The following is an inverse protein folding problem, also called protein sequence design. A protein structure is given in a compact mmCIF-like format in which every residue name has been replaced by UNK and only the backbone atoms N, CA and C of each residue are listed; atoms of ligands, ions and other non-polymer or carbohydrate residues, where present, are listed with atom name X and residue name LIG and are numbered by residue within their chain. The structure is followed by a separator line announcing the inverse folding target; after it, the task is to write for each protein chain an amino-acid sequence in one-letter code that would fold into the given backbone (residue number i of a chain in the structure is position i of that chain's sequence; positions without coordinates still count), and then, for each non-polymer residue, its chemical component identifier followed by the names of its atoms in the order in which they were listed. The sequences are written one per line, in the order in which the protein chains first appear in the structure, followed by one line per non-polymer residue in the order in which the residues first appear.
data_IF_938933829289
#
_entry.id   IF_938933829289
#
_cell.length_a   1.000
_cell.length_b   1.000
_cell.length_c   1.000
_cell.angle_alpha   90.00
_cell.angle_beta   90.00
_cell.angle_gamma   90.00
#
_symmetry.space_group_name_H-M   'P 1'
#
loop_
_entity.id
_entity.type
_entity.pdbx_description
1 polymer ?
#
# COMPACT_ATOMS: atom_id res chain seq x y z
N UNK A 1 12.60 2.69 -8.42
CA UNK A 1 12.38 3.69 -9.88
C UNK A 1 11.15 3.08 -10.46
N UNK A 2 9.74 3.93 -10.48
CA UNK A 2 8.72 3.29 -11.09
C UNK A 2 8.36 4.30 -12.53
N UNK A 3 8.61 3.52 -13.71
CA UNK A 3 8.60 4.48 -15.08
C UNK A 3 7.18 4.27 -15.26
N UNK A 4 6.37 2.98 -15.15
CA UNK A 4 4.93 2.82 -15.41
C UNK A 4 4.22 1.53 -14.61
N UNK A 5 2.99 1.49 -14.78
CA UNK A 5 2.40 0.89 -13.62
C UNK A 5 2.75 -0.57 -13.39
N UNK A 6 3.29 -1.57 -14.69
CA UNK A 6 3.94 -2.40 -14.31
C UNK A 6 4.83 -2.87 -13.45
N UNK A 7 5.23 -1.74 -13.41
CA UNK A 7 6.88 -1.38 -12.49
C UNK A 7 6.61 -1.35 -11.06
N UNK A 8 5.01 -0.67 -10.97
CA UNK A 8 4.69 -0.13 -9.82
C UNK A 8 4.09 -1.64 -9.22
N UNK A 9 3.09 -2.96 -9.81
CA UNK A 9 2.84 -3.71 -9.40
C UNK A 9 3.93 -5.03 -9.17
N UNK A 10 4.63 -4.96 -9.77
CA UNK A 10 5.93 -5.79 -9.99
C UNK A 10 6.96 -5.71 -8.55
N UNK A 11 7.08 -4.00 -8.04
CA UNK A 11 7.69 -3.84 -7.17
C UNK A 11 6.17 -3.83 -5.70
N UNK A 12 5.31 -3.56 -5.91
CA UNK A 12 4.74 -3.74 -4.44
C UNK A 12 3.95 -5.57 -4.23
N UNK A 13 4.15 -6.70 -5.43
CA UNK A 13 3.84 -7.88 -5.00
C UNK A 13 5.39 -8.34 -5.13
N UNK A 14 6.29 -7.93 -5.16
CA UNK A 14 7.35 -8.27 -4.33
C UNK A 14 7.94 -7.96 -3.48
N UNK A 15 7.09 -7.17 -2.49
CA UNK A 15 7.45 -6.46 -1.22
C UNK A 15 6.80 -7.09 -0.60
N UNK A 16 5.71 -7.80 -0.87
CA UNK A 16 4.47 -8.39 0.03
C UNK A 16 5.31 -10.16 -0.15
N UNK A 17 5.56 -10.11 -1.28
CA UNK A 17 6.77 -11.63 -1.35
C UNK A 17 7.86 -11.96 -0.22
N UNK A 18 8.40 -10.88 -0.33
CA UNK A 18 9.66 -10.12 0.72
C UNK A 18 9.06 -10.46 2.29
N UNK A 19 8.00 -9.98 2.89
CA UNK A 19 7.15 -9.51 4.15
C UNK A 19 7.03 -10.84 4.45
N UNK A 20 6.28 -11.53 3.27
CA UNK A 20 5.14 -13.07 3.63
C UNK A 20 6.68 -14.39 3.78
N UNK A 21 7.54 -14.20 3.55
CA UNK A 21 8.55 -14.96 3.44
C UNK A 21 9.62 -14.45 5.06
N UNK A 22 9.24 -12.97 5.54
CA UNK A 22 9.81 -12.71 7.03
C UNK A 22 8.72 -13.18 8.21
N UNK A 23 7.59 -13.10 7.95
CA UNK A 23 6.23 -13.14 8.94
C UNK A 23 5.22 -14.27 7.69
N UNK A 24 5.00 -15.59 8.22
CA UNK A 24 4.12 -16.39 7.69
C UNK A 24 2.84 -16.38 8.32
N UNK A 25 2.66 -15.88 9.38
CA UNK A 25 1.90 -15.54 10.35
C UNK A 25 0.31 -14.44 9.60
N UNK A 26 1.36 -13.61 8.64
CA UNK A 26 0.34 -12.51 8.45
C UNK A 26 -0.41 -13.16 6.87
N UNK A 27 -1.62 -12.77 6.33
CA UNK A 27 -2.42 -12.72 5.63
C UNK A 27 -2.66 -11.40 4.35
N UNK A 28 -1.17 -10.89 3.75
CA UNK A 28 -1.74 -10.02 2.73
C UNK A 28 -1.71 -10.48 1.43
N UNK A 29 -2.87 -10.15 0.66
CA UNK A 29 -3.31 -10.10 -0.51
C UNK A 29 -2.99 -9.33 -1.23
N UNK A 30 -1.96 -9.41 -2.59
CA UNK A 30 -1.90 -8.31 -3.55
C UNK A 30 -3.01 -8.51 -5.06
N UNK A 31 -4.13 -6.94 -4.93
CA UNK A 31 -4.47 -7.05 -6.31
C UNK A 31 -4.40 -5.94 -7.47
N UNK A 32 -4.37 -6.00 -8.61
CA UNK A 32 -4.30 -5.12 -9.44
C UNK A 32 -5.81 -4.81 -9.69
N UNK A 33 -6.04 -3.60 -10.29
CA UNK A 33 -7.51 -3.14 -10.39
C UNK A 33 -7.27 -2.79 -12.10
N UNK A 34 -8.38 -2.57 -12.70
CA UNK A 34 -8.84 -2.15 -14.00
C UNK A 34 -8.31 -0.77 -14.28
N UNK A 35 -8.21 0.10 -13.23
CA UNK A 35 -7.93 1.98 -13.25
C UNK A 35 -6.89 1.95 -13.11
N UNK A 36 -6.42 1.02 -13.26
CA UNK A 36 -4.31 1.27 -13.25
C UNK A 36 -3.93 1.48 -11.79
N UNK A 37 -4.49 0.91 -10.75
CA UNK A 37 -4.23 0.80 -9.68
C UNK A 37 -3.81 0.15 -9.05
N UNK A 38 -3.41 -0.52 -7.78
CA UNK A 38 -3.14 -1.72 -7.21
C UNK A 38 -3.43 -1.46 -5.66
N UNK A 39 -3.87 -2.73 -4.81
CA UNK A 39 -4.05 -2.92 -3.37
C UNK A 39 -3.47 -3.74 -3.26
N UNK A 40 -2.72 -3.82 -1.78
CA UNK A 40 -2.66 -4.70 -0.79
C UNK A 40 -3.50 -4.86 0.73
N UNK A 41 -4.14 -5.40 1.17
CA UNK A 41 -4.91 -6.13 2.10
C UNK A 41 -4.29 -7.26 2.88
N UNK A 42 -4.27 -6.65 4.11
CA UNK A 42 -4.31 -7.49 5.28
C UNK A 42 -5.60 -8.06 5.50
N UNK A 43 -5.89 -9.29 5.02
CA UNK A 43 -7.08 -10.10 5.71
C UNK A 43 -7.38 -10.46 7.41
N UNK A 44 -6.13 -10.20 7.74
CA UNK A 44 -6.17 -9.93 9.26
C UNK A 44 -7.35 -9.16 9.87
N UNK A 45 -6.61 -8.05 9.60
CA UNK A 45 -7.34 -6.78 10.49
C UNK A 45 -8.21 -5.92 9.31
N UNK A 46 -8.55 -6.60 8.08
CA UNK A 46 -9.30 -5.66 7.03
C UNK A 46 -8.30 -4.78 6.33
N UNK A 47 -7.65 -3.64 6.65
CA UNK A 47 -7.04 -2.72 6.92
C UNK A 47 -6.40 -2.86 4.98
N UNK A 48 -6.12 -1.99 4.21
CA UNK A 48 -5.51 -1.67 2.91
C UNK A 48 -5.01 -0.71 2.32
N UNK A 49 -4.20 -0.74 1.82
CA UNK A 49 -3.43 0.30 0.71
C UNK A 49 -3.82 0.30 -0.55
N UNK A 50 -4.37 1.45 -1.24
CA UNK A 50 -4.41 1.41 -2.52
C UNK A 50 -2.94 2.30 -3.00
N UNK A 51 -2.59 2.11 -4.29
CA UNK A 51 -1.85 2.71 -4.80
C UNK A 51 -1.82 3.23 -6.30
N UNK A 52 -1.11 4.22 -6.99
CA UNK A 52 -1.20 4.45 -8.33
C UNK A 52 -0.06 5.03 -8.59
N UNK A 53 0.34 4.54 -9.59
CA UNK A 53 1.66 5.91 -10.35
C UNK A 53 0.95 6.88 -11.41
N UNK A 54 0.83 8.27 -11.43
CA UNK A 54 0.56 9.24 -11.42
C UNK A 54 1.32 10.22 -12.25
N UNK A 55 0.73 10.97 -13.63
CA UNK A 55 1.72 12.12 -13.52
C UNK A 55 0.98 13.63 -13.13
N UNK A 56 1.59 14.25 -12.02
CA UNK A 56 1.25 15.71 -12.09
C UNK A 56 2.03 16.60 -12.30
N UNK A 57 1.21 17.18 -13.55
CA UNK A 57 1.78 18.07 -14.09
C UNK A 57 3.31 17.72 -14.97
N UNK A 58 4.36 18.23 -14.58
CA UNK A 58 5.77 17.69 -15.09
C UNK A 58 6.48 17.21 -14.40
N UNK A 59 5.73 16.44 -13.04
CA UNK A 59 6.68 15.54 -12.41
C UNK A 59 5.53 14.17 -12.26
N UNK A 60 6.52 12.75 -12.33
CA UNK A 60 5.87 10.97 -12.12
C UNK A 60 5.95 10.91 -10.44
N UNK A 61 4.59 10.74 -9.92
CA UNK A 61 4.45 10.17 -8.53
C UNK A 61 3.33 8.58 -8.58
N UNK A 62 4.46 8.48 -7.02
CA UNK A 62 3.58 7.08 -6.72
C UNK A 62 2.25 7.96 -5.91
N UNK A 63 0.88 7.67 -5.70
CA UNK A 63 0.08 7.60 -4.72
C UNK A 63 -0.20 6.90 -4.00
N UNK A 64 -0.63 6.98 -2.68
CA UNK A 64 -1.32 6.22 -2.07
C UNK A 64 -1.97 5.86 -1.05
N UNK A 65 -3.01 5.37 -0.56
CA UNK A 65 -3.95 6.08 0.06
C UNK A 65 -3.88 4.44 1.32
N UNK A 66 -4.55 4.97 2.59
CA UNK A 66 -4.56 4.11 3.62
C UNK A 66 -6.20 3.77 4.18
N UNK A 67 -6.60 2.64 4.15
CA UNK A 67 -8.13 2.35 4.68
C UNK A 67 -7.89 1.61 5.89
N UNK A 68 -8.90 1.78 7.19
CA UNK A 68 -8.87 1.28 8.04
C UNK A 68 -10.36 0.71 7.62
N UNK A 69 -10.50 -0.37 7.90
CA UNK A 69 -12.40 -0.76 8.02
C UNK A 69 -13.03 -0.39 9.34
N UNK A 70 -14.46 -0.21 9.17
CA UNK A 70 -15.13 0.61 10.24
C UNK A 70 -15.94 -0.68 11.43
N UNK A 71 -16.14 -0.59 11.68
CA UNK A 71 -16.90 -1.40 12.94
C UNK A 71 -17.56 -3.03 11.86
N UNK A 72 -18.06 -2.62 10.59
CA UNK A 72 -18.90 -3.19 9.79
C UNK A 72 -17.81 -4.29 8.49
N UNK A 73 -16.94 -3.65 8.59
CA UNK A 73 -15.97 -3.91 7.52
C UNK A 73 -15.76 -3.47 6.11
N UNK A 74 -16.59 -2.14 6.23
CA UNK A 74 -16.79 -1.22 5.14
C UNK A 74 -15.47 -0.33 5.05
N UNK A 75 -15.13 0.55 3.89
CA UNK A 75 -14.88 1.38 3.79
C UNK A 75 -15.15 2.82 3.22
N UNK A 76 -15.09 3.84 3.98
CA UNK A 76 -15.79 5.13 3.81
C UNK A 76 -15.02 6.48 3.17
N UNK A 77 -13.80 6.09 3.68
CA UNK A 77 -12.76 7.09 3.71
C UNK A 77 -11.49 6.59 3.21
N UNK A 78 -10.44 7.16 2.98
CA UNK A 78 -9.17 6.92 3.45
C UNK A 78 -8.61 7.62 4.81
N UNK A 79 -8.20 6.72 5.84
CA UNK A 79 -7.58 7.89 6.86
C UNK A 79 -6.56 8.36 6.38
N UNK A 80 -5.66 8.48 5.22
CA UNK A 80 -4.98 9.42 4.98
C UNK A 80 -4.68 9.04 3.35
N UNK A 81 -3.76 10.18 2.65
CA UNK A 81 -3.56 9.83 1.60
C UNK A 81 -1.76 10.66 1.52
N UNK A 82 -1.13 10.22 0.73
CA UNK A 82 0.05 10.60 0.31
C UNK A 82 0.55 10.52 -1.13
N UNK A 83 1.97 11.04 -1.34
CA UNK A 83 2.87 10.61 -2.30
C UNK A 83 3.84 10.77 -2.36
N UNK A 84 4.84 10.17 -3.12
CA UNK A 84 6.33 9.94 -3.25
C UNK A 84 6.97 10.35 -4.56
N UNK A 85 7.61 10.43 -4.98
CA UNK A 85 8.55 11.10 -6.31
C UNK A 85 8.73 9.52 -6.86
N UNK A 86 8.15 9.12 -7.88
CA UNK A 86 8.62 8.00 -8.47
C UNK A 86 10.19 7.51 -8.92
N UNK A 87 10.76 7.79 -8.46
CA UNK A 87 12.35 7.74 -8.17
C UNK A 87 13.19 7.29 -6.75
N UNK A 88 11.43 7.52 -5.63
CA UNK A 88 11.89 7.35 -4.37
C UNK A 88 11.24 6.12 -3.93
N UNK A 89 10.18 5.60 -5.05
CA UNK A 89 9.23 4.43 -4.48
C UNK A 89 10.05 3.15 -5.16
N UNK A 90 10.36 1.88 -4.11
CA UNK A 90 11.09 1.09 -4.38
C UNK A 90 10.09 0.17 -3.19
N UNK A 91 11.10 -1.17 -3.24
CA UNK A 91 10.53 -2.44 -2.64
C UNK A 91 11.06 -2.30 -1.16
N UNK A 92 11.49 -1.03 -0.57
CA UNK A 92 11.86 -1.27 0.90
C UNK A 92 10.95 -0.08 1.09
N UNK A 93 10.54 0.72 0.78
CA UNK A 93 9.52 1.80 0.70
C UNK A 93 8.32 0.86 0.92
N UNK A 94 7.77 0.07 -0.16
CA UNK A 94 6.68 -0.60 0.05
C UNK A 94 6.62 -1.92 1.54
N UNK A 95 7.65 -2.47 1.55
CA UNK A 95 7.73 -2.52 2.47
C UNK A 95 7.36 -2.21 4.09
N UNK A 96 7.88 -0.94 4.26
CA UNK A 96 7.96 0.08 5.07
C UNK A 96 6.90 -0.01 5.25
N UNK A 97 5.40 0.61 4.13
CA UNK A 97 4.30 0.56 4.23
C UNK A 97 3.44 -0.54 5.10
N UNK A 98 3.75 -1.65 4.43
CA UNK A 98 3.32 -3.02 4.81
C UNK A 98 3.59 -3.25 6.15
N UNK A 99 4.82 -3.01 6.83
CA UNK A 99 5.12 -3.13 8.43
C UNK A 99 4.34 -2.26 9.11
N UNK A 100 4.36 -1.03 9.04
CA UNK A 100 4.37 0.03 10.01
C UNK A 100 2.85 0.63 9.54
N UNK A 101 1.83 0.14 8.34
CA UNK A 101 0.72 0.74 8.46
C UNK A 101 -0.33 0.13 8.40
N UNK A 102 -0.08 -1.33 7.83
CA UNK A 102 -1.18 -2.76 7.36
C UNK A 102 -0.91 -4.00 8.03
N UNK A 103 0.22 -3.76 9.17
CA UNK A 103 0.61 -4.92 9.79
C UNK A 103 0.30 -4.33 12.01
N UNK A 104 1.84 -3.60 11.59
CA UNK A 104 1.52 -3.38 12.70
C UNK A 104 0.62 -1.78 13.14
N UNK A 105 -0.35 -1.93 13.98
CA UNK A 105 -1.54 -1.01 14.55
C UNK A 105 -0.36 0.45 15.14
N UNK A 106 0.01 0.93 14.93
CA UNK A 106 0.61 2.17 16.11
C UNK A 106 -0.57 2.13 16.84
N UNK A 107 0.15 1.93 18.56
CA UNK A 107 -1.06 2.13 19.62
C UNK A 107 -1.93 3.37 20.00
N UNK A 108 -2.99 3.38 19.71
CA UNK A 108 -4.14 4.27 19.29
C UNK A 108 -3.15 5.05 20.31
N UNK A 109 -2.81 6.34 20.00
CA UNK A 109 -2.51 7.41 20.48
C UNK A 109 -3.55 8.21 21.29
N UNK A 110 -4.37 7.92 22.77
CA UNK A 110 -5.29 8.54 23.17
C UNK A 110 -4.52 10.04 22.60
N UNK A 111 -5.14 10.77 21.93
CA UNK A 111 -5.51 12.43 21.77
C UNK A 111 -6.67 12.26 22.46
#
# INVERSE_FOLDING_TARGET
MIQNYEELYITVQSAVEAYLKQDDTVEIVFQKNDNNTCEIKNKQNGKKLVMMFARMSDEYKVGFAFYEPDAYGGFSNPEWIDDIGHTEFDEKFALTLIDQHLVRSAPASDW
#
